data_IF_052320815737
#
_entry.id   IF_052320815737
#
_cell.length_a   1.000
_cell.length_b   1.000
_cell.length_c   1.000
_cell.angle_alpha   90.00
_cell.angle_beta   90.00
_cell.angle_gamma   90.00
#
_symmetry.space_group_name_H-M   'P 1'
#
loop_
_entity.id
_entity.type
_entity.pdbx_description
1 polymer ?
#
# COMPACT_ATOMS: atom_id res chain seq x y z
N UNK A 1 14.74 39.58 -13.85
CA UNK A 1 14.34 38.68 -14.02
C UNK A 1 12.72 38.37 -13.58
N UNK A 2 11.86 38.22 -14.03
CA UNK A 2 10.39 37.96 -12.78
C UNK A 2 10.28 36.89 -12.87
N UNK A 3 10.11 36.25 -11.64
CA UNK A 3 9.53 35.07 -10.90
C UNK A 3 8.52 34.45 -11.77
N UNK A 4 7.99 33.53 -12.59
CA UNK A 4 7.45 33.09 -13.92
C UNK A 4 5.70 32.88 -12.40
N UNK A 5 4.66 33.56 -12.48
CA UNK A 5 3.82 33.53 -12.03
C UNK A 5 3.02 32.22 -11.22
N UNK A 6 3.97 30.91 -11.45
CA UNK A 6 3.29 30.14 -10.29
C UNK A 6 4.23 29.74 -9.37
N UNK A 7 5.06 30.87 -8.96
CA UNK A 7 5.87 31.16 -8.37
C UNK A 7 5.47 32.16 -7.19
N UNK A 8 4.81 33.10 -7.55
CA UNK A 8 3.93 33.93 -6.93
C UNK A 8 2.80 33.65 -6.06
N UNK A 9 2.43 32.17 -6.60
CA UNK A 9 1.17 31.41 -5.89
C UNK A 9 1.52 30.34 -5.39
N UNK A 10 3.20 30.06 -4.94
CA UNK A 10 2.96 28.83 -3.44
C UNK A 10 2.62 29.36 -2.63
N UNK A 11 1.39 28.89 -2.05
CA UNK A 11 0.80 28.91 -0.67
C UNK A 11 2.09 28.38 0.29
N UNK A 12 1.96 28.97 1.50
CA UNK A 12 3.01 28.46 2.31
C UNK A 12 2.82 26.79 2.64
N UNK A 13 3.60 26.01 2.27
CA UNK A 13 3.22 24.79 2.23
C UNK A 13 2.48 24.15 3.72
N UNK A 14 1.47 23.82 3.45
CA UNK A 14 0.60 23.32 4.47
C UNK A 14 1.25 22.49 5.67
N UNK A 15 1.52 23.13 6.78
CA UNK A 15 1.78 22.88 7.70
C UNK A 15 1.20 21.37 8.47
N UNK A 16 -0.18 21.29 8.14
CA UNK A 16 -1.15 19.71 8.41
C UNK A 16 -0.30 18.96 7.37
N UNK A 17 -0.15 19.21 6.42
CA UNK A 17 0.72 18.15 5.56
C UNK A 17 1.80 18.12 5.96
N UNK A 18 2.61 18.68 6.45
CA UNK A 18 3.93 18.32 6.44
C UNK A 18 4.03 17.80 7.87
N UNK A 19 3.33 17.52 8.64
CA UNK A 19 3.52 16.84 10.15
C UNK A 19 2.61 15.56 9.89
N UNK A 20 2.29 14.75 8.92
CA UNK A 20 1.97 13.13 8.16
C UNK A 20 3.16 12.39 7.77
N UNK A 21 4.30 13.28 6.80
CA UNK A 21 5.87 12.77 6.50
C UNK A 21 6.29 12.37 8.09
N UNK A 22 6.38 13.79 8.70
CA UNK A 22 6.66 13.61 10.13
C UNK A 22 6.30 12.81 11.10
N UNK A 23 5.37 12.45 11.08
CA UNK A 23 4.81 11.17 11.68
C UNK A 23 4.95 9.98 11.66
N UNK A 24 5.00 10.25 10.45
CA UNK A 24 5.38 8.41 9.48
C UNK A 24 7.09 8.11 9.57
N UNK A 25 7.44 9.05 9.65
CA UNK A 25 9.14 9.41 9.79
C UNK A 25 9.65 9.48 11.47
N UNK A 26 8.39 9.32 12.15
CA UNK A 26 8.78 9.92 13.53
C UNK A 26 9.90 10.83 13.83
N UNK A 27 9.84 12.05 13.17
CA UNK A 27 10.62 13.15 12.99
C UNK A 27 9.62 14.18 14.03
N UNK A 28 10.42 14.72 14.85
CA UNK A 28 10.29 15.64 16.17
C UNK A 28 10.33 17.02 15.11
N UNK A 29 10.99 17.06 14.67
CA UNK A 29 11.26 18.21 14.05
C UNK A 29 12.15 17.97 12.61
N UNK A 30 11.64 19.10 11.67
CA UNK A 30 12.07 19.34 9.91
C UNK A 30 13.42 20.33 10.37
N UNK A 31 14.10 20.79 11.37
CA UNK A 31 14.87 21.37 11.50
C UNK A 31 16.02 19.94 11.04
N UNK A 32 17.45 20.84 10.01
CA UNK A 32 17.20 22.66 9.79
C UNK A 32 16.57 22.79 8.77
N UNK A 33 16.23 23.93 8.22
CA UNK A 33 15.04 24.63 6.94
C UNK A 33 15.48 24.22 5.55
N UNK A 34 14.65 23.19 5.17
CA UNK A 34 14.47 22.49 3.41
C UNK A 34 14.76 24.02 2.73
N UNK A 35 15.92 24.59 2.08
CA UNK A 35 16.14 25.29 0.97
C UNK A 35 15.53 24.51 -0.33
N UNK A 36 14.78 25.40 -0.33
CA UNK A 36 13.77 25.55 -2.24
C UNK A 36 14.08 26.31 -3.16
N UNK A 37 14.67 25.20 -4.39
CA UNK A 37 15.10 26.12 -5.67
C UNK A 37 14.35 26.37 -6.45
N UNK A 38 13.70 27.69 -7.44
CA UNK A 38 13.27 27.63 -8.24
C UNK A 38 14.22 27.48 -9.39
N UNK A 39 14.33 26.39 -10.47
CA UNK A 39 15.19 26.78 -10.96
C UNK A 39 14.54 27.22 -12.80
N UNK A 40 14.56 28.14 -13.73
CA UNK A 40 14.47 28.71 -14.55
C UNK A 40 14.73 27.05 -15.72
N UNK A 41 13.88 27.14 -17.06
CA UNK A 41 14.04 26.18 -17.84
C UNK A 41 15.49 26.42 -18.83
N UNK A 42 16.68 27.27 -18.91
CA UNK A 42 17.46 27.93 -19.32
C UNK A 42 18.85 27.99 -18.02
N UNK A 43 19.00 27.46 -16.67
CA UNK A 43 19.74 26.86 -16.26
C UNK A 43 20.12 25.73 -16.51
N UNK A 44 21.73 25.88 -16.06
CA UNK A 44 22.53 24.75 -16.49
C UNK A 44 22.20 23.17 -15.83
N UNK A 45 21.37 23.55 -14.72
CA UNK A 45 20.91 22.02 -14.15
C UNK A 45 19.54 21.83 -14.83
N UNK A 46 18.94 22.74 -15.18
CA UNK A 46 17.18 21.96 -15.59
C UNK A 46 18.19 21.50 -17.12
N UNK A 47 18.86 21.75 -18.10
CA UNK A 47 19.54 21.17 -19.15
C UNK A 47 19.94 20.10 -19.58
N UNK A 48 20.89 19.26 -17.95
CA UNK A 48 21.41 18.62 -17.67
C UNK A 48 20.64 17.64 -17.43
N UNK A 49 19.29 18.05 -16.62
CA UNK A 49 18.03 16.85 -16.09
C UNK A 49 17.42 16.55 -17.29
N UNK A 50 16.40 15.33 -17.18
CA UNK A 50 15.93 14.69 -18.37
C UNK A 50 14.55 16.00 -18.18
N UNK A 51 13.68 16.02 -19.20
CA UNK A 51 12.67 16.75 -19.62
C UNK A 51 11.65 16.48 -18.71
N UNK A 52 11.09 15.48 -18.81
CA UNK A 52 10.34 14.64 -17.46
C UNK A 52 10.45 15.06 -16.14
N UNK A 53 11.54 15.00 -15.38
CA UNK A 53 11.52 15.52 -14.43
C UNK A 53 11.11 16.90 -13.89
N UNK A 54 10.23 17.01 -13.14
CA UNK A 54 9.82 18.42 -12.65
C UNK A 54 10.37 19.06 -11.63
N UNK A 55 10.91 18.09 -10.68
CA UNK A 55 11.57 18.19 -9.37
C UNK A 55 12.93 17.45 -9.24
N UNK A 56 13.39 17.34 -8.01
CA UNK A 56 14.24 16.46 -7.39
C UNK A 56 15.18 17.09 -5.92
N UNK A 57 15.04 16.27 -4.92
CA UNK A 57 15.49 16.19 -3.93
C UNK A 57 17.03 16.23 -3.87
N UNK A 58 18.08 17.08 -3.66
CA UNK A 58 19.40 17.05 -3.83
C UNK A 58 19.96 16.80 -2.23
N UNK A 59 19.94 15.56 -1.58
CA UNK A 59 20.68 15.61 -0.07
C UNK A 59 19.30 16.50 0.47
N UNK A 60 19.64 17.68 1.64
CA UNK A 60 19.01 18.44 2.31
C UNK A 60 17.86 19.38 1.30
N UNK A 61 18.09 19.92 0.22
CA UNK A 61 17.68 20.69 -0.73
C UNK A 61 16.78 20.39 -1.52
N UNK A 62 15.86 21.11 -2.28
CA UNK A 62 14.61 20.85 -2.91
C UNK A 62 15.22 21.61 -4.33
N UNK A 63 14.78 20.95 -5.32
CA UNK A 63 14.80 21.75 -6.89
C UNK A 63 13.79 21.19 -7.56
N UNK A 64 13.03 22.74 -8.04
CA UNK A 64 11.96 22.53 -8.71
C UNK A 64 12.33 23.50 -10.01
N UNK A 65 11.49 23.05 -11.52
CA UNK A 65 11.97 23.92 -12.83
C UNK A 65 10.14 23.79 -12.56
N UNK A 66 9.84 25.02 -12.70
CA UNK A 66 8.37 25.46 -12.51
C UNK A 66 7.76 25.28 -14.06
N UNK A 67 8.37 25.38 -15.08
CA UNK A 67 8.38 25.56 -16.37
C UNK A 67 7.86 24.18 -17.13
N UNK A 68 8.26 22.89 -16.42
CA UNK A 68 8.19 21.72 -16.55
C UNK A 68 6.57 21.06 -15.59
N UNK A 69 5.74 22.28 -15.28
CA UNK A 69 4.21 21.54 -14.94
C UNK A 69 4.07 20.11 -14.73
N UNK A 70 3.99 19.73 -14.08
CA UNK A 70 3.89 18.01 -13.35
C UNK A 70 2.65 17.46 -14.39
N UNK A 71 3.15 16.20 -15.27
CA UNK A 71 2.33 15.01 -15.32
C UNK A 71 2.49 13.92 -14.61
N UNK A 72 1.66 13.50 -13.86
CA UNK A 72 1.15 12.54 -12.96
C UNK A 72 2.39 11.90 -12.70
N UNK A 73 2.35 11.17 -11.49
CA UNK A 73 1.54 11.20 -10.42
C UNK A 73 0.90 12.73 -9.66
N UNK A 74 1.68 13.17 -9.90
CA UNK A 74 1.36 14.75 -9.00
C UNK A 74 0.37 15.85 -9.82
N UNK A 75 -0.23 16.10 -9.39
CA UNK A 75 -1.32 17.24 -10.53
C UNK A 75 -1.03 18.23 -10.46
N UNK A 76 -0.39 19.03 -9.26
CA UNK A 76 -0.18 20.12 -9.08
C UNK A 76 1.51 20.33 -8.30
N UNK A 77 2.14 21.74 -8.77
CA UNK A 77 3.36 21.76 -8.25
C UNK A 77 3.33 21.62 -6.49
N UNK A 78 2.35 21.91 -5.95
CA UNK A 78 2.51 21.44 -4.34
C UNK A 78 2.53 20.43 -4.14
N UNK A 79 2.14 19.43 -5.00
CA UNK A 79 2.02 18.10 -4.21
C UNK A 79 3.50 17.59 -4.73
N UNK A 80 3.89 18.36 -5.86
CA UNK A 80 5.49 17.75 -6.38
C UNK A 80 6.27 18.26 -5.56
N UNK A 81 6.54 19.67 -4.96
CA UNK A 81 7.25 20.13 -3.72
C UNK A 81 6.80 18.95 -2.53
N UNK A 82 5.67 19.02 -2.01
CA UNK A 82 5.38 17.68 -0.60
C UNK A 82 6.29 16.21 -0.99
N UNK A 83 6.08 15.60 -2.69
CA UNK A 83 6.58 14.77 -2.78
C UNK A 83 8.64 14.54 -2.52
N UNK A 84 8.94 16.34 -2.96
CA UNK A 84 10.39 16.41 -2.99
C UNK A 84 10.94 16.27 -1.11
N UNK A 85 9.90 17.07 -1.05
CA UNK A 85 10.42 17.35 0.99
C UNK A 85 9.73 16.13 1.70
N UNK A 86 9.20 15.43 1.33
CA UNK A 86 8.88 13.58 2.14
C UNK A 86 10.50 13.22 1.89
N UNK A 87 10.78 13.16 0.59
CA UNK A 87 12.42 12.12 0.47
C UNK A 87 13.18 13.21 0.99
N UNK A 88 13.56 14.22 1.62
CA UNK A 88 14.80 15.18 2.45
C UNK A 88 14.35 14.95 3.81
N UNK A 89 13.19 14.65 4.46
CA UNK A 89 12.44 14.02 5.92
C UNK A 89 13.37 12.88 5.91
N UNK A 90 12.88 11.60 5.03
CA UNK A 90 13.58 10.16 4.98
C UNK A 90 14.78 10.21 4.91
N UNK A 91 15.94 11.04 4.02
CA UNK A 91 16.62 10.84 4.47
C UNK A 91 17.49 11.42 5.96
N UNK A 92 17.27 12.59 5.99
CA UNK A 92 17.21 12.86 7.19
C UNK A 92 16.83 12.01 8.70
N UNK A 93 15.84 11.23 8.57
CA UNK A 93 15.67 10.30 9.34
C UNK A 93 16.52 8.98 9.50
N UNK A 94 16.65 8.83 8.25
CA UNK A 94 17.97 7.69 7.82
C UNK A 94 19.50 8.14 8.01
N UNK A 95 19.78 9.63 8.65
CA UNK A 95 20.89 10.25 8.80
C UNK A 95 21.79 10.23 7.93
N UNK A 96 21.07 10.25 6.64
CA UNK A 96 21.90 10.38 5.24
C UNK A 96 22.39 9.05 4.69
N UNK A 97 22.20 7.99 5.13
CA UNK A 97 22.31 7.01 4.80
C UNK A 97 21.70 6.66 3.55
N UNK A 98 22.46 5.68 2.53
CA UNK A 98 21.62 5.10 1.38
C UNK A 98 20.44 4.09 1.51
N UNK A 99 19.12 4.45 1.20
CA UNK A 99 18.00 3.94 1.94
C UNK A 99 17.36 3.45 0.38
N UNK A 100 17.31 1.95 0.50
CA UNK A 100 16.79 1.33 -0.93
C UNK A 100 15.45 2.10 -1.36
N UNK A 101 16.07 2.09 -3.06
CA UNK A 101 15.03 2.78 -3.49
C UNK A 101 13.23 2.68 -3.30
N UNK A 102 12.68 1.24 -3.45
CA UNK A 102 11.83 0.82 -3.44
C UNK A 102 10.85 1.70 -2.10
N UNK A 103 11.67 1.37 -0.92
CA UNK A 103 11.48 1.24 0.61
C UNK A 103 11.46 3.28 0.72
N UNK A 104 11.99 3.79 0.26
CA UNK A 104 12.13 5.45 -0.22
C UNK A 104 11.19 6.31 -0.87
N UNK A 105 10.87 5.47 -2.27
CA UNK A 105 9.65 5.61 -3.39
C UNK A 105 8.44 5.85 -2.13
N UNK A 106 7.96 4.37 -1.55
CA UNK A 106 7.28 3.57 -1.11
C UNK A 106 6.66 4.39 0.05
N UNK A 107 7.87 4.67 1.07
CA UNK A 107 7.16 5.78 2.12
C UNK A 107 6.84 6.88 1.95
N UNK A 108 7.65 7.72 0.74
CA UNK A 108 7.05 8.95 0.21
C UNK A 108 5.72 8.72 -0.35
N UNK A 109 5.44 7.88 -1.36
CA UNK A 109 4.01 7.58 -1.54
C UNK A 109 3.17 7.03 -0.38
N UNK A 110 3.60 6.35 0.41
CA UNK A 110 2.79 6.11 1.63
C UNK A 110 1.92 7.48 2.72
N UNK A 111 3.18 8.04 2.72
CA UNK A 111 2.72 9.67 3.24
C UNK A 111 1.81 10.89 2.75
N UNK A 112 1.99 10.59 1.39
CA UNK A 112 1.20 11.09 0.43
C UNK A 112 -0.60 10.83 0.78
N UNK A 113 -0.49 9.70 0.69
CA UNK A 113 -1.66 8.87 0.60
C UNK A 113 -2.32 9.05 2.06
N UNK A 114 -1.59 9.26 3.37
CA UNK A 114 -2.44 10.27 4.52
C UNK A 114 -2.54 11.46 4.51
N UNK A 115 -2.23 12.37 3.19
CA UNK A 115 -2.79 13.20 3.31
C UNK A 115 -4.09 13.44 2.30
N UNK A 116 -4.31 12.79 1.71
CA UNK A 116 -5.50 12.41 0.98
C UNK A 116 -6.27 11.91 1.79
N UNK A 117 -6.89 11.87 2.85
CA UNK A 117 -7.93 11.39 3.16
C UNK A 117 -9.17 12.06 3.16
N UNK A 118 -9.67 12.93 2.18
CA UNK A 118 -10.58 13.05 1.49
C UNK A 118 -11.04 12.79 0.23
N UNK A 119 -10.36 12.12 -0.37
CA UNK A 119 -10.62 11.54 -1.71
C UNK A 119 -10.11 9.68 -1.34
N UNK A 120 -11.08 9.41 -0.65
CA UNK A 120 -11.07 7.36 -0.50
C UNK A 120 -12.41 7.35 -1.64
N UNK A 121 -11.45 6.73 -2.97
CA UNK A 121 -12.09 5.88 -4.19
C UNK A 121 -10.96 5.30 -5.04
N UNK A 122 -10.67 4.66 -5.23
CA UNK A 122 -9.62 3.31 -6.19
C UNK A 122 -8.12 3.69 -6.61
N UNK A 123 -7.72 2.86 -5.33
CA UNK A 123 -6.47 2.26 -5.75
C UNK A 123 -6.78 0.71 -6.06
N UNK A 124 -7.97 -0.09 -5.93
CA UNK A 124 -7.88 -1.61 -5.97
C UNK A 124 -8.56 -1.90 -7.10
N UNK A 125 -8.05 -1.80 -8.48
CA UNK A 125 -7.87 -2.63 -9.76
C UNK A 125 -6.86 -2.07 -10.57
N UNK A 126 -5.58 -2.67 -10.42
CA UNK A 126 -4.95 -2.59 -11.54
C UNK A 126 -3.24 -3.61 -11.39
N UNK A 127 -3.81 -4.66 -10.31
CA UNK A 127 -2.32 -5.46 -10.08
C UNK A 127 -2.80 -7.23 -10.10
N UNK A 128 -4.49 -7.16 -10.93
CA UNK A 128 -4.62 -8.37 -11.01
C UNK A 128 -4.18 -9.49 -11.84
N UNK A 129 -3.22 -9.10 -12.73
CA UNK A 129 -2.76 -9.50 -13.92
C UNK A 129 -1.13 -8.94 -13.81
N UNK A 130 -0.41 -8.75 -13.12
CA UNK A 130 0.72 -8.40 -13.55
C UNK A 130 1.82 -9.18 -12.60
N UNK A 131 2.75 -9.93 -13.17
CA UNK A 131 3.05 -11.05 -12.37
C UNK A 131 4.43 -10.97 -11.33
N UNK A 132 4.51 -11.79 -10.62
CA UNK A 132 5.00 -11.38 -9.14
C UNK A 132 6.68 -11.34 -9.41
N UNK A 133 7.12 -10.28 -8.83
CA UNK A 133 8.33 -9.53 -9.10
C UNK A 133 9.51 -10.07 -7.72
N UNK A 134 10.67 -10.42 -7.72
CA UNK A 134 11.28 -10.91 -6.79
C UNK A 134 12.05 -9.67 -5.94
N UNK A 135 11.99 -9.55 -4.31
CA UNK A 135 12.37 -8.32 -3.91
C UNK A 135 13.92 -7.82 -4.48
N UNK A 136 14.43 -8.74 -4.82
CA UNK A 136 16.57 -8.28 -5.39
C UNK A 136 15.87 -7.37 -6.59
N UNK A 137 14.49 -7.67 -7.09
CA UNK A 137 14.55 -7.07 -8.92
C UNK A 137 13.74 -5.77 -8.56
N UNK A 138 13.48 -5.24 -7.06
CA UNK A 138 12.89 -3.76 -6.76
C UNK A 138 13.17 -2.75 -7.17
N UNK A 139 14.56 -2.59 -6.66
CA UNK A 139 15.22 -1.63 -7.17
C UNK A 139 15.85 -1.64 -8.77
N UNK A 140 16.29 -2.53 -9.33
CA UNK A 140 16.13 -2.51 -10.36
C UNK A 140 14.84 -2.35 -11.56
N UNK A 141 13.91 -2.31 -11.21
CA UNK A 141 12.95 -1.57 -11.90
C UNK A 141 12.90 -0.65 -12.16
N UNK A 142 13.26 -0.07 -11.12
CA UNK A 142 13.87 1.62 -11.23
C UNK A 142 15.01 2.22 -12.23
N UNK A 143 15.67 1.13 -12.91
CA UNK A 143 16.84 1.24 -13.29
C UNK A 143 16.93 0.66 -14.59
N UNK A 144 15.41 0.39 -15.15
CA UNK A 144 15.03 -0.56 -16.66
C UNK A 144 14.15 0.85 -17.10
N UNK A 145 14.33 1.82 -17.51
CA UNK A 145 13.30 2.91 -18.03
C UNK A 145 12.30 4.08 -17.90
N UNK A 146 11.73 4.33 -18.75
CA UNK A 146 10.31 5.10 -17.82
C UNK A 146 9.13 4.58 -17.82
N UNK A 147 9.03 3.32 -18.57
CA UNK A 147 7.40 2.53 -18.54
C UNK A 147 7.91 1.86 -17.04
N UNK A 148 8.90 1.46 -17.10
CA UNK A 148 9.11 0.34 -15.68
C UNK A 148 9.09 1.19 -14.52
N UNK A 149 9.28 2.30 -14.42
CA UNK A 149 9.55 3.26 -13.59
C UNK A 149 8.06 3.72 -12.46
N UNK A 150 7.03 4.07 -13.63
CA UNK A 150 5.66 3.73 -12.85
C UNK A 150 4.99 2.80 -12.53
N UNK A 151 5.51 1.17 -13.39
CA UNK A 151 5.48 0.07 -12.21
C UNK A 151 6.26 0.09 -10.93
N UNK A 152 7.55 0.42 -11.08
CA UNK A 152 8.17 0.23 -9.61
C UNK A 152 7.99 1.30 -8.51
N UNK A 153 6.93 2.54 -8.73
CA UNK A 153 6.42 3.00 -8.02
C UNK A 153 5.25 2.58 -7.39
N UNK A 154 4.19 2.21 -8.04
CA UNK A 154 3.14 1.21 -7.78
C UNK A 154 3.29 0.12 -6.78
N UNK A 155 4.58 -0.91 -7.25
CA UNK A 155 4.98 -1.97 -6.50
C UNK A 155 5.20 -1.24 -5.27
N UNK A 156 6.71 -0.24 -5.08
CA UNK A 156 6.76 0.01 -4.08
C UNK A 156 5.63 0.82 -2.54
N UNK A 157 4.79 1.12 -3.54
CA UNK A 157 3.72 2.52 -2.35
C UNK A 157 2.28 0.87 -2.14
N UNK A 158 2.52 -0.23 -2.94
CA UNK A 158 1.47 -1.30 -2.71
C UNK A 158 2.01 -2.30 -1.51
N UNK A 159 3.38 -2.42 -1.70
CA UNK A 159 4.35 -3.08 -0.41
C UNK A 159 4.68 -2.29 0.64
N UNK A 160 5.02 -0.94 0.85
CA UNK A 160 5.00 -0.20 1.87
C UNK A 160 3.73 -0.44 2.56
N UNK A 161 2.36 -0.25 1.89
CA UNK A 161 1.18 0.11 2.31
C UNK A 161 0.93 -1.23 3.61
N UNK A 162 1.44 -2.68 2.34
CA UNK A 162 0.87 -3.64 2.98
C UNK A 162 1.45 -4.16 4.21
N UNK A 163 3.62 -3.61 4.34
CA UNK A 163 4.16 -3.44 5.37
C UNK A 163 3.51 -2.59 6.74
N UNK A 164 2.70 -1.05 6.42
CA UNK A 164 2.39 -0.76 7.99
C UNK A 164 0.97 -1.11 8.18
N UNK A 165 0.11 -2.21 7.33
CA UNK A 165 -0.92 -3.11 7.73
C UNK A 165 -0.58 -4.01 8.80
N UNK A 166 0.54 -4.54 8.65
CA UNK A 166 1.51 -6.22 8.91
C UNK A 166 1.73 -5.53 10.41
N UNK A 167 2.91 -4.41 10.19
CA UNK A 167 3.67 -3.85 11.10
C UNK A 167 3.05 -3.13 12.10
N UNK A 168 2.33 -2.54 11.44
CA UNK A 168 1.77 -0.81 12.28
C UNK A 168 2.90 0.24 11.35
N UNK A 169 2.45 1.36 12.33
CA UNK A 169 2.79 2.22 11.29
C UNK A 169 3.94 2.75 11.58
N UNK A 170 4.59 2.61 12.85
CA UNK A 170 5.87 3.24 13.54
C UNK A 170 6.94 2.34 12.59
N UNK A 171 7.11 1.45 11.45
CA UNK A 171 7.72 0.53 10.71
C UNK A 171 8.90 1.33 10.22
N UNK A 172 8.84 2.24 9.29
CA UNK A 172 9.69 3.26 8.58
C UNK A 172 10.58 3.72 9.35
N UNK A 173 10.02 4.35 10.19
CA UNK A 173 10.92 5.38 11.27
C UNK A 173 11.57 4.05 11.83
N UNK A 174 11.06 3.12 12.53
CA UNK A 174 11.61 2.09 13.14
C UNK A 174 13.32 1.81 12.34
N UNK A 175 13.06 1.18 11.31
CA UNK A 175 13.87 1.06 10.22
C UNK A 175 14.88 2.26 9.83
N UNK A 176 14.36 3.54 9.59
CA UNK A 176 15.09 4.69 9.12
C UNK A 176 15.80 4.88 10.63
N UNK A 177 15.54 5.15 11.62
CA UNK A 177 16.41 5.25 13.31
C UNK A 177 17.49 4.42 13.06
N UNK A 178 17.15 2.70 13.14
CA UNK A 178 18.11 1.87 12.81
C UNK A 178 19.18 2.61 12.23
N UNK A 179 19.10 2.47 10.67
CA UNK A 179 20.29 2.74 9.67
C UNK A 179 20.93 3.92 10.58
N UNK A 180 20.14 4.99 10.74
CA UNK A 180 21.00 6.37 11.43
C UNK A 180 21.86 6.06 12.32
N UNK A 181 21.40 4.97 13.36
CA UNK A 181 22.25 4.43 14.07
C UNK A 181 23.69 3.73 13.21
N UNK A 182 23.71 3.58 12.50
CA UNK A 182 24.56 3.08 11.66
C UNK A 182 24.68 1.15 11.33
N UNK A 183 23.43 0.77 11.39
CA UNK A 183 22.70 -0.24 10.53
C UNK A 183 22.24 -0.60 9.35
N UNK A 184 23.23 -1.33 8.71
CA UNK A 184 22.71 -1.60 6.98
C UNK A 184 21.20 -1.88 6.82
N UNK A 185 20.43 -1.42 5.61
CA UNK A 185 19.19 -1.71 5.73
C UNK A 185 18.48 -2.56 5.64
N UNK A 186 19.24 -3.79 5.51
CA UNK A 186 18.25 -5.47 5.92
C UNK A 186 18.49 -5.78 7.03
N UNK A 187 19.69 -5.07 8.14
CA UNK A 187 19.73 -5.49 9.25
C UNK A 187 18.83 -4.70 10.02
N UNK A 188 18.82 -3.26 9.97
CA UNK A 188 17.79 -2.46 10.56
C UNK A 188 16.14 -2.75 9.85
N UNK A 189 15.83 -3.01 8.82
CA UNK A 189 14.64 -4.03 8.29
C UNK A 189 13.99 -5.40 8.93
N UNK A 190 15.23 -5.96 9.51
CA UNK A 190 14.69 -7.59 10.04
C UNK A 190 14.72 -6.92 11.58
N UNK A 191 15.23 -6.14 12.16
CA UNK A 191 15.18 -5.76 13.78
C UNK A 191 14.12 -5.30 13.97
N UNK A 192 13.23 -4.65 12.76
CA UNK A 192 11.95 -3.67 13.03
C UNK A 192 10.76 -4.60 12.14
N UNK A 193 10.95 -5.06 11.78
CA UNK A 193 9.73 -6.42 10.88
C UNK A 193 10.19 -7.79 11.54
N UNK A 194 11.09 -8.35 11.58
CA UNK A 194 10.92 -9.33 12.45
C UNK A 194 11.56 -10.63 11.02
N UNK A 195 11.90 -9.92 10.00
CA UNK A 195 11.98 -11.08 8.47
C UNK A 195 12.86 -10.20 8.01
N UNK A 196 13.40 -10.98 7.01
CA UNK A 196 14.34 -10.01 5.81
C UNK A 196 13.25 -9.64 4.69
N UNK A 197 13.87 -8.90 4.30
CA UNK A 197 13.16 -7.79 2.91
C UNK A 197 12.35 -9.40 1.82
N UNK A 198 12.91 -10.17 1.46
CA UNK A 198 12.97 -11.11 0.76
C UNK A 198 11.71 -12.44 1.08
N UNK A 199 11.83 -12.25 2.53
CA UNK A 199 10.67 -12.93 3.12
C UNK A 199 9.14 -11.86 3.29
N UNK A 200 9.28 -10.54 3.29
CA UNK A 200 8.20 -9.80 3.09
C UNK A 200 7.79 -9.69 1.60
N UNK A 201 8.52 -9.39 0.73
CA UNK A 201 8.07 -9.68 -0.69
C UNK A 201 7.38 -11.30 -0.81
N UNK A 202 7.59 -11.93 -0.29
CA UNK A 202 7.14 -13.26 -0.50
C UNK A 202 5.50 -13.26 0.14
N UNK A 203 5.34 -12.92 0.97
CA UNK A 203 4.25 -13.04 2.16
C UNK A 203 2.70 -11.23 1.44
N UNK A 204 3.57 -10.66 0.95
CA UNK A 204 3.11 -9.60 0.02
C UNK A 204 2.20 -10.16 -1.03
N UNK A 205 3.08 -11.01 -1.56
CA UNK A 205 3.03 -11.70 -2.93
C UNK A 205 1.54 -12.85 -2.52
N UNK A 206 2.10 -13.48 -1.30
CA UNK A 206 1.20 -14.79 -1.38
C UNK A 206 -0.01 -14.43 -0.63
N UNK A 207 -0.48 -13.31 0.33
CA UNK A 207 -1.73 -12.88 0.74
C UNK A 207 -1.73 -12.33 -0.38
N UNK A 208 -1.66 -11.61 -1.46
CA UNK A 208 -2.58 -10.87 -3.03
C UNK A 208 -2.89 -12.71 -3.55
N UNK A 209 -2.00 -13.77 -4.03
CA UNK A 209 -2.37 -14.78 -4.34
C UNK A 209 -3.89 -14.87 -3.60
N UNK A 210 -4.02 -15.20 -2.46
CA UNK A 210 -5.38 -15.17 -1.84
C UNK A 210 -6.48 -14.81 -2.53
N UNK A 211 -6.51 -13.63 -2.53
CA UNK A 211 -6.83 -12.82 -2.80
C UNK A 211 -8.19 -12.88 -4.15
N UNK A 212 -6.75 -12.79 -4.98
CA UNK A 212 -7.04 -13.40 -6.76
C UNK A 212 -7.27 -14.67 -7.06
N UNK A 213 -6.88 -15.54 -6.40
CA UNK A 213 -7.79 -16.98 -6.41
C UNK A 213 -9.29 -17.04 -5.77
N UNK A 214 -9.59 -16.40 -4.37
CA UNK A 214 -11.07 -16.69 -3.98
C UNK A 214 -11.81 -16.01 -4.53
N UNK A 215 -11.81 -14.72 -5.17
CA UNK A 215 -12.34 -13.72 -5.19
C UNK A 215 -13.37 -14.25 -7.06
N UNK A 216 -12.79 -14.85 -7.85
CA UNK A 216 -13.55 -15.67 -8.72
C UNK A 216 -14.41 -16.55 -8.09
N UNK A 217 -14.16 -17.28 -7.22
CA UNK A 217 -14.79 -18.47 -6.53
C UNK A 217 -16.02 -18.07 -5.58
N UNK A 218 -16.02 -16.66 -5.14
CA UNK A 218 -17.38 -15.81 -4.78
C UNK A 218 -18.22 -15.09 -5.61
N UNK A 219 -17.75 -14.55 -6.28
CA UNK A 219 -18.37 -13.31 -7.76
C UNK A 219 -18.96 -14.82 -8.67
N UNK A 220 -18.12 -15.81 -9.14
CA UNK A 220 -18.91 -16.49 -10.29
C UNK A 220 -20.52 -16.72 -10.02
N UNK A 221 -21.24 -16.77 -10.80
CA UNK A 221 -22.66 -17.01 -11.04
C UNK A 221 -23.26 -18.22 -10.62
N UNK A 222 -22.14 -19.01 -10.95
CA UNK A 222 -22.24 -20.61 -10.28
C UNK A 222 -21.86 -20.62 -9.01
N UNK A 223 -21.24 -19.60 -7.41
CA UNK A 223 -21.12 -20.04 -6.73
C UNK A 223 -22.10 -19.66 -6.00
N UNK A 224 -23.29 -18.81 -6.64
CA UNK A 224 -24.74 -18.70 -6.08
C UNK A 224 -25.51 -20.02 -6.44
N UNK A 225 -25.33 -20.35 -7.54
CA UNK A 225 -25.70 -22.03 -7.79
C UNK A 225 -26.03 -22.61 -6.86
N UNK A 226 -24.23 -23.21 -6.43
CA UNK A 226 -23.92 -23.94 -5.41
C UNK A 226 -24.40 -23.81 -4.15
N UNK A 227 -24.20 -22.85 -3.66
CA UNK A 227 -24.78 -22.45 -2.15
C UNK A 227 -26.49 -22.54 -2.11
N UNK A 228 -27.45 -22.29 -3.43
CA UNK A 228 -28.49 -22.59 -3.04
C UNK A 228 -29.03 -23.85 -3.28
N UNK A 229 -27.91 -24.52 -4.34
CA UNK A 229 -28.33 -26.31 -4.47
C UNK A 229 -27.66 -26.77 -2.70
N UNK A 230 -26.78 -26.37 -2.59
CA UNK A 230 -26.63 -26.64 -1.10
C UNK A 230 -27.34 -26.73 0.01
N UNK A 231 -28.27 -25.56 -0.18
CA UNK A 231 -29.22 -25.46 0.67
C UNK A 231 -30.79 -25.93 0.59
N UNK A 232 -30.59 -26.27 -0.82
CA UNK A 232 -31.57 -27.16 -1.34
C UNK A 232 -31.81 -28.49 -1.10
N UNK A 233 -30.48 -29.47 -0.99
CA UNK A 233 -30.22 -30.61 -0.18
C UNK A 233 -30.03 -30.77 1.03
N UNK A 234 -29.61 -29.87 1.86
CA UNK A 234 -30.26 -29.35 3.36
C UNK A 234 -31.46 -29.74 3.77
N UNK A 235 -32.20 -28.39 2.73
CA UNK A 235 -33.64 -28.52 3.20
C UNK A 235 -34.09 -29.92 3.18
N UNK A 236 -34.07 -30.69 1.94
CA UNK A 236 -34.69 -31.79 1.42
C UNK A 236 -34.03 -32.88 2.88
N UNK A 237 -32.64 -33.10 2.85
CA UNK A 237 -32.35 -33.89 4.11
C UNK A 237 -32.81 -33.58 5.38
N UNK A 238 -33.28 -32.37 6.10
CA UNK A 238 -33.98 -31.71 6.94
C UNK A 238 -35.58 -32.68 6.79
N UNK A 239 -36.27 -32.15 5.89
CA UNK A 239 -37.24 -32.78 5.54
C UNK A 239 -37.85 -34.09 5.58
N UNK A 240 -36.95 -34.69 5.18
CA UNK A 240 -36.71 -36.23 4.60
C UNK A 240 -36.50 -36.75 6.31
N UNK A 241 -35.55 -36.08 7.29
CA UNK A 241 -35.51 -36.79 8.69
C UNK A 241 -36.26 -36.50 9.58
N UNK A 242 -37.08 -35.38 9.62
CA UNK A 242 -38.22 -34.86 9.71
C UNK A 242 -39.14 -35.88 9.75
N UNK A 243 -39.51 -36.10 8.76
CA UNK A 243 -40.77 -37.03 7.97
C UNK A 243 -39.91 -38.48 9.00
N UNK A 244 -38.75 -38.58 8.45
CA UNK A 244 -38.59 -40.72 9.19
C UNK A 244 -39.03 -40.38 10.62
N UNK A 245 -38.42 -39.48 11.31
CA UNK A 245 -38.88 -39.39 12.90
C UNK A 245 -40.24 -39.38 12.90
N UNK A 246 -41.22 -38.46 12.27
CA UNK A 246 -42.40 -38.76 12.84
C UNK A 246 -43.36 -40.45 12.43
N UNK A 247 -43.27 -40.95 11.95
CA UNK A 247 -43.15 -42.43 10.83
C UNK A 247 -42.86 -43.10 12.30
N UNK A 248 -41.99 -43.08 13.24
CA UNK A 248 -41.77 -43.75 13.90
C UNK A 248 -42.39 -43.33 15.38
N UNK A 249 -42.65 -42.15 15.41
CA UNK A 249 -43.77 -41.84 16.42
C UNK A 249 -45.10 -42.26 16.19
N UNK A 250 -45.57 -42.50 15.10
CA UNK A 250 -46.60 -42.87 14.25
C UNK A 250 -46.36 -44.78 14.62
N UNK A 251 -45.61 -45.71 14.30
CA UNK A 251 -45.39 -46.59 14.65
C UNK A 251 -45.33 -47.46 16.12
N UNK A 252 -44.78 -46.04 16.89
CA UNK A 252 -44.41 -46.70 18.33
C UNK A 252 -45.97 -46.54 19.28
N UNK A 253 -46.91 -45.51 18.76
CA UNK A 253 -48.51 -44.91 18.76
C UNK A 253 -49.11 -46.48 18.67
N UNK A 254 -49.12 -46.95 17.16
CA UNK A 254 -49.94 -47.51 16.73
C UNK A 254 -49.72 -49.22 17.20
N UNK A 255 -48.02 -49.42 18.30
CA UNK A 255 -47.88 -50.13 18.95
C UNK A 255 -48.20 -50.54 20.59
N UNK A 256 -47.87 -49.18 21.21
CA UNK A 256 -48.51 -48.94 22.38
C UNK A 256 -50.18 -49.15 22.39
N UNK A 257 -50.86 -48.86 20.87
CA UNK A 257 -52.11 -49.03 20.96
C UNK A 257 -52.52 -50.43 21.05
N UNK A 258 -51.93 -51.43 20.28
CA UNK A 258 -51.92 -52.90 20.05
C UNK A 258 -51.37 -53.97 21.03
N UNK A 259 -50.36 -52.76 22.48
CA UNK A 259 -50.36 -53.70 23.34
C UNK A 259 -51.74 -54.15 24.22
N UNK A 260 -52.24 -54.76 24.02
CA UNK A 260 -52.99 -55.17 25.09
C UNK A 260 -53.16 -54.74 26.71
N UNK A 261 -53.99 -54.59 27.13
CA UNK A 261 -53.73 -54.04 28.66
C UNK A 261 -53.68 -55.28 29.51
N UNK A 262 -52.87 -56.24 29.65
CA UNK A 262 -52.97 -57.06 30.24
C UNK A 262 -52.29 -56.87 31.38
N UNK A 263 -52.73 -55.98 32.81
CA UNK A 263 -52.15 -56.10 33.47
C UNK A 263 -53.41 -56.50 34.58
N UNK A 264 -53.00 -57.60 35.21
CA UNK A 264 -54.31 -58.27 36.26
C UNK A 264 -53.00 -59.08 37.08
#
# INVERSE_FOLDING_TARGET
MALPPQVACLPRVDPVRLAAVMRLVVLEDASPPIPVFLLPEDAELARQTPAWVAAFASGNEVVLFPARTPSYPHESLQELLQHEVAHVLINRAAGGQHVPRWFHEGVALAAERAFSMGDRANFAIDVAFGGTVQAASLDRLFQAGPGSVARAYRLSGLLVQDLLEVHGPRLPANVLQRMRDGMTFDAAFHASAGMSVDEAVDRFWHRRRLWVTWLPWLTSAASIWTVMTLLAIAAFVAVRWRRARRRRWDDEEEQEEWEPQDRD
#
